data_IF_582019136711
#
_entry.id   IF_582019136711
#
_cell.length_a   1.000
_cell.length_b   1.000
_cell.length_c   1.000
_cell.angle_alpha   90.00
_cell.angle_beta   90.00
_cell.angle_gamma   90.00
#
_symmetry.space_group_name_H-M   'P 1'
#
loop_
_entity.id
_entity.type
_entity.pdbx_description
1 polymer ?
#
# COMPACT_ATOMS: atom_id res chain seq x y z
N UNK A 1 4.79 -21.31 76.98
CA UNK A 1 5.31 -19.82 77.05
C UNK A 1 6.63 -20.38 75.66
N UNK A 2 6.65 -19.71 74.83
CA UNK A 2 6.06 -18.71 74.28
C UNK A 2 6.26 -18.94 72.38
N UNK A 3 5.10 -19.15 72.03
CA UNK A 3 3.95 -17.76 71.26
C UNK A 3 4.80 -16.84 70.17
N UNK A 4 4.25 -17.38 69.10
CA UNK A 4 3.90 -16.25 68.24
C UNK A 4 3.79 -16.86 66.85
N UNK A 5 2.81 -17.37 66.55
CA UNK A 5 2.49 -17.72 65.14
C UNK A 5 1.70 -16.82 64.27
N UNK A 6 2.18 -15.59 63.56
CA UNK A 6 1.70 -14.55 62.82
C UNK A 6 2.68 -13.79 61.40
N UNK A 7 3.30 -14.90 61.29
CA UNK A 7 3.91 -14.91 59.57
C UNK A 7 3.70 -15.91 58.90
N UNK A 8 2.89 -15.77 57.94
CA UNK A 8 2.13 -15.38 56.95
C UNK A 8 0.97 -15.84 55.74
N UNK A 9 0.09 -15.99 57.21
CA UNK A 9 -1.12 -16.73 56.61
C UNK A 9 -2.25 -15.35 56.37
N UNK A 10 -2.06 -15.17 55.12
CA UNK A 10 -3.50 -14.00 54.76
C UNK A 10 -3.38 -12.35 54.45
N UNK A 11 -4.42 -12.58 53.41
CA UNK A 11 -5.09 -11.25 53.16
C UNK A 11 -4.11 -10.71 52.00
N UNK A 12 -3.89 -11.20 50.48
CA UNK A 12 -5.24 -10.85 49.73
C UNK A 12 -5.51 -8.62 49.58
N UNK A 13 -5.62 -8.64 48.13
CA UNK A 13 -6.30 -7.22 47.70
C UNK A 13 -5.53 -6.28 47.62
N UNK A 14 -5.44 -5.18 46.36
CA UNK A 14 -6.46 -5.20 45.49
C UNK A 14 -5.56 -4.25 44.41
N UNK A 15 -5.57 -4.42 42.98
CA UNK A 15 -5.52 -3.80 41.94
C UNK A 15 -4.08 -2.52 41.57
N UNK A 16 -3.91 -2.23 40.12
CA UNK A 16 -4.63 -2.37 39.15
C UNK A 16 -3.11 -2.08 38.16
N UNK A 17 -2.98 -2.82 37.11
CA UNK A 17 -1.97 -2.88 36.02
C UNK A 17 -2.35 -3.34 34.81
N UNK A 18 -3.65 -3.58 34.22
CA UNK A 18 -3.90 -4.25 33.35
C UNK A 18 -3.61 -4.01 32.10
N UNK A 19 -3.01 -5.38 31.31
CA UNK A 19 -2.90 -5.38 30.00
C UNK A 19 -3.68 -6.44 29.45
N UNK A 20 -4.63 -5.93 29.32
CA UNK A 20 -5.66 -6.39 28.33
C UNK A 20 -5.55 -8.26 27.80
N UNK A 21 -6.37 -8.83 28.06
CA UNK A 21 -7.35 -10.44 28.33
C UNK A 21 -8.01 -10.24 26.87
N UNK A 22 -7.78 -10.00 25.64
CA UNK A 22 -8.77 -10.54 24.38
C UNK A 22 -8.13 -11.43 23.57
N UNK A 23 -8.09 -12.97 23.76
CA UNK A 23 -9.64 -13.57 23.27
C UNK A 23 -9.16 -14.45 22.59
N UNK A 24 -9.65 -15.64 22.99
CA UNK A 24 -9.99 -17.07 22.19
C UNK A 24 -8.47 -17.43 21.30
N UNK A 25 -7.76 -18.07 21.77
CA UNK A 25 -6.74 -19.18 21.64
C UNK A 25 -6.65 -20.42 21.15
N UNK A 26 -8.30 -20.73 20.32
CA UNK A 26 -9.19 -21.42 20.22
C UNK A 26 -9.90 -22.28 19.03
N UNK A 27 -9.69 -21.20 17.84
CA UNK A 27 -10.08 -21.37 16.55
C UNK A 27 -9.16 -20.63 15.18
N UNK A 28 -7.35 -20.69 15.81
CA UNK A 28 -6.79 -19.83 15.21
C UNK A 28 -6.20 -20.75 14.43
N UNK A 29 -6.50 -21.91 14.05
CA UNK A 29 -5.26 -22.83 12.88
C UNK A 29 -5.29 -22.40 11.28
N UNK A 30 -6.22 -21.89 10.80
CA UNK A 30 -6.64 -21.41 8.98
C UNK A 30 -6.33 -19.87 9.06
N UNK A 31 -7.13 -19.13 10.13
CA UNK A 31 -6.71 -17.95 9.89
C UNK A 31 -5.46 -16.95 10.21
N UNK A 32 -4.68 -17.83 11.12
CA UNK A 32 -3.51 -17.35 11.44
C UNK A 32 -2.14 -18.09 10.49
N UNK A 33 -2.90 -19.15 9.95
CA UNK A 33 -2.27 -19.64 8.75
C UNK A 33 -2.18 -18.57 7.52
N UNK A 34 -3.47 -17.93 7.14
CA UNK A 34 -3.57 -17.25 6.48
C UNK A 34 -2.84 -16.03 6.36
N UNK A 35 -2.69 -15.24 7.94
CA UNK A 35 -2.14 -14.15 8.12
C UNK A 35 -0.59 -14.12 7.79
N UNK A 36 -0.17 -15.31 8.09
CA UNK A 36 1.37 -15.64 8.34
C UNK A 36 1.66 -15.36 6.95
N UNK A 37 1.19 -16.24 5.92
CA UNK A 37 1.41 -16.02 4.38
C UNK A 37 1.29 -15.07 3.83
N UNK A 38 0.60 -14.16 3.79
CA UNK A 38 -0.21 -12.53 3.75
C UNK A 38 1.31 -11.76 4.31
N UNK A 39 2.07 -12.12 5.48
CA UNK A 39 2.91 -11.61 5.98
C UNK A 39 4.16 -12.07 5.15
N UNK A 40 4.33 -13.02 4.65
CA UNK A 40 5.64 -13.83 3.75
C UNK A 40 5.55 -13.14 2.52
N UNK A 41 4.54 -13.43 1.96
CA UNK A 41 3.92 -12.52 0.47
C UNK A 41 4.50 -11.25 0.76
N UNK A 42 4.14 -9.89 1.50
CA UNK A 42 4.34 -8.70 2.24
C UNK A 42 6.23 -8.80 2.06
N UNK A 43 6.91 -9.43 3.04
CA UNK A 43 8.14 -9.38 3.08
C UNK A 43 8.80 -10.12 1.24
N UNK A 44 7.76 -10.66 0.82
CA UNK A 44 8.98 -10.87 -0.31
C UNK A 44 8.58 -9.75 -1.40
N UNK A 45 7.28 -8.98 -1.48
CA UNK A 45 7.35 -8.06 -2.29
C UNK A 45 7.53 -6.69 -2.13
N UNK A 46 8.35 -6.87 -0.97
CA UNK A 46 9.83 -5.58 -0.64
C UNK A 46 10.58 -5.65 -0.98
N UNK A 47 11.15 -7.03 -1.36
CA UNK A 47 12.53 -7.27 -2.43
C UNK A 47 12.31 -7.34 -3.49
N UNK A 48 11.29 -6.65 -4.56
CA UNK A 48 11.14 -6.46 -5.30
C UNK A 48 11.23 -4.50 -5.52
N UNK A 49 12.08 -4.39 -6.10
CA UNK A 49 13.29 -3.46 -6.56
C UNK A 49 11.68 -2.99 -6.38
N UNK A 50 11.10 -1.89 -5.32
CA UNK A 50 10.48 -0.83 -5.78
C UNK A 50 10.96 0.64 -6.20
N UNK A 51 10.65 0.83 -7.67
CA UNK A 51 10.97 2.27 -8.40
C UNK A 51 11.09 3.43 -7.38
N UNK A 52 12.07 4.13 -7.62
CA UNK A 52 11.84 5.47 -6.94
C UNK A 52 11.22 6.44 -7.70
N UNK A 53 10.69 7.51 -6.73
CA UNK A 53 9.26 8.24 -7.72
C UNK A 53 10.14 9.26 -8.92
N UNK A 54 11.52 9.67 -8.34
CA UNK A 54 11.82 9.81 -9.55
C UNK A 54 12.29 9.31 -11.22
N UNK A 55 12.08 8.06 -11.21
CA UNK A 55 12.11 6.92 -12.08
C UNK A 55 10.86 6.90 -12.77
N UNK A 56 9.37 7.03 -11.62
CA UNK A 56 8.14 7.27 -12.41
C UNK A 56 7.66 8.54 -12.68
N UNK A 57 8.18 9.85 -12.28
CA UNK A 57 8.11 11.00 -13.26
C UNK A 57 8.95 10.92 -14.71
N UNK A 58 9.82 10.64 -14.54
CA UNK A 58 10.85 10.07 -15.53
C UNK A 58 10.16 9.87 -16.76
N UNK A 59 9.74 8.43 -16.30
CA UNK A 59 8.91 7.46 -17.16
C UNK A 59 7.30 8.21 -17.88
N UNK A 60 6.80 8.71 -17.22
CA UNK A 60 5.66 9.68 -17.10
C UNK A 60 5.64 10.78 -17.93
N UNK A 61 6.67 11.57 -17.78
CA UNK A 61 7.37 12.97 -18.25
C UNK A 61 7.54 12.60 -20.03
N UNK A 62 8.49 11.21 -20.29
CA UNK A 62 8.85 10.64 -21.63
C UNK A 62 7.34 10.67 -21.80
N UNK A 63 6.53 10.26 -21.75
CA UNK A 63 5.36 9.56 -22.50
C UNK A 63 4.79 10.74 -22.72
N UNK A 64 4.49 11.71 -21.84
CA UNK A 64 3.74 13.14 -21.98
C UNK A 64 4.12 13.56 -23.34
N UNK A 65 5.58 13.90 -23.02
CA UNK A 65 6.34 14.52 -24.05
C UNK A 65 6.11 14.12 -25.62
N UNK A 66 6.01 12.66 -25.54
CA UNK A 66 6.14 11.71 -26.88
C UNK A 66 4.37 11.98 -27.75
N UNK A 67 3.15 12.00 -26.33
CA UNK A 67 1.63 11.81 -26.81
C UNK A 67 1.64 13.46 -27.06
N UNK A 68 2.52 14.72 -26.92
CA UNK A 68 2.42 16.13 -27.47
C UNK A 68 3.02 15.98 -28.33
N UNK A 69 4.32 15.54 -28.88
CA UNK A 69 4.68 15.89 -30.52
C UNK A 69 3.83 14.68 -31.24
N UNK A 70 3.00 14.00 -31.14
CA UNK A 70 2.50 13.33 -31.68
C UNK A 70 0.80 13.96 -32.15
N UNK A 71 -0.14 14.36 -31.00
CA UNK A 71 -0.84 15.32 -31.10
C UNK A 71 -0.32 16.90 -32.37
N UNK A 72 0.86 16.86 -31.65
CA UNK A 72 0.89 18.48 -32.42
C UNK A 72 1.60 17.80 -34.01
N UNK A 73 1.61 16.96 -34.21
CA UNK A 73 2.17 15.95 -35.71
C UNK A 73 0.93 15.79 -36.53
N UNK A 74 -0.39 15.25 -36.13
CA UNK A 74 -1.64 15.15 -36.44
C UNK A 74 -2.12 16.37 -36.75
N UNK A 75 -2.07 17.18 -35.68
CA UNK A 75 -2.93 18.57 -35.79
C UNK A 75 -2.31 19.46 -36.65
N UNK A 76 -1.38 19.31 -37.75
CA UNK A 76 -0.45 19.92 -38.47
C UNK A 76 -1.14 19.05 -39.56
N UNK A 77 -1.39 17.68 -39.65
CA UNK A 77 -1.50 16.65 -40.70
C UNK A 77 -2.74 17.47 -41.04
N UNK A 78 -4.00 17.21 -40.09
CA UNK A 78 -5.26 17.36 -39.90
C UNK A 78 -5.99 18.72 -40.30
N UNK A 79 -5.08 20.07 -40.32
CA UNK A 79 -4.80 21.36 -40.69
C UNK A 79 -4.74 21.42 -42.05
N UNK A 80 -3.73 20.85 -43.05
CA UNK A 80 -3.09 20.59 -43.80
C UNK A 80 -3.84 19.78 -44.94
N UNK A 81 -4.44 18.71 -44.58
CA UNK A 81 -5.42 18.59 -45.12
C UNK A 81 -7.03 19.04 -45.15
N UNK A 82 -7.14 19.50 -44.05
CA UNK A 82 -8.59 20.16 -44.09
C UNK A 82 -8.27 21.02 -45.09
N UNK A 83 -6.99 22.19 -44.64
CA UNK A 83 -6.83 23.10 -46.04
C UNK A 83 -6.75 22.77 -47.30
N UNK A 84 -6.16 21.66 -47.70
CA UNK A 84 -6.27 20.84 -49.03
C UNK A 84 -7.65 20.69 -49.78
N UNK A 85 -8.26 19.84 -48.67
CA UNK A 85 -9.96 19.73 -49.03
C UNK A 85 -10.47 21.00 -49.35
N UNK A 86 -10.36 21.92 -48.50
CA UNK A 86 -11.11 23.28 -48.85
C UNK A 86 -10.41 23.65 -50.03
N UNK A 87 -9.23 24.02 -50.23
CA UNK A 87 -8.71 24.28 -52.01
C UNK A 87 -9.33 23.70 -52.79
N UNK A 88 -9.07 22.04 -53.10
CA UNK A 88 -9.86 21.22 -54.05
C UNK A 88 -10.84 21.39 -54.06
N UNK A 89 -12.04 21.44 -53.42
CA UNK A 89 -13.78 21.32 -53.03
C UNK A 89 -14.24 22.31 -52.87
N UNK A 90 -13.83 23.27 -52.00
CA UNK A 90 -14.34 24.80 -51.81
C UNK A 90 -14.16 25.66 -52.99
N UNK A 91 -14.05 25.82 -54.42
CA UNK A 91 -14.74 26.34 -55.20
C UNK A 91 -16.06 26.22 -55.66
#
# INVERSE_FOLDING_TARGET
MSESPSEALGAEGVRAGGDKKKGDAKKGNIFSRIALFVRQVIAELKKVVTPTRSELITYTTVVLVFVAVVMAFVTVLDYGIGQAVLWVFGG
#
